data_IF_450750952593
#
_entry.id   IF_450750952593
#
_cell.length_a   1.000
_cell.length_b   1.000
_cell.length_c   1.000
_cell.angle_alpha   90.00
_cell.angle_beta   90.00
_cell.angle_gamma   90.00
#
_symmetry.space_group_name_H-M   'P 1'
#
loop_
_entity.id
_entity.type
_entity.pdbx_description
1 polymer ?
#
# COMPACT_ATOMS: atom_id res chain seq x y z
N UNK A 1 4.11 -12.45 11.16
CA UNK A 1 3.30 -11.69 9.98
C UNK A 1 4.04 -11.58 9.13
N UNK A 2 5.37 -12.03 8.77
CA UNK A 2 5.68 -12.04 7.40
C UNK A 2 5.12 -13.32 6.60
N UNK A 3 5.42 -14.44 7.28
CA UNK A 3 5.07 -15.41 6.34
C UNK A 3 3.46 -15.74 5.57
N UNK A 4 3.11 -14.70 5.98
CA UNK A 4 1.56 -15.32 5.13
C UNK A 4 2.07 -14.38 3.55
N UNK A 5 3.23 -13.62 3.24
CA UNK A 5 3.49 -13.18 1.85
C UNK A 5 4.29 -14.18 1.17
N UNK A 6 4.66 -15.35 1.71
CA UNK A 6 5.43 -16.55 1.11
C UNK A 6 4.98 -16.84 -0.17
N UNK A 7 3.53 -17.07 -0.16
CA UNK A 7 2.99 -17.92 -1.66
C UNK A 7 2.44 -17.01 -3.11
N UNK A 8 2.97 -16.04 -2.77
CA UNK A 8 2.27 -14.66 -3.37
C UNK A 8 4.32 -13.92 -4.28
N UNK A 9 4.93 -14.66 -3.18
CA UNK A 9 6.72 -13.76 -3.99
C UNK A 9 7.21 -15.21 -4.07
N UNK A 10 6.67 -16.65 -4.09
CA UNK A 10 7.62 -17.60 -4.32
C UNK A 10 6.63 -18.74 -5.41
N UNK A 11 6.86 -18.01 -6.95
CA UNK A 11 6.17 -18.35 -7.93
C UNK A 11 7.45 -19.19 -8.92
N UNK A 12 6.53 -19.99 -9.34
CA UNK A 12 7.34 -21.08 -10.36
C UNK A 12 8.59 -20.45 -11.31
N UNK A 13 9.94 -20.36 -11.44
CA UNK A 13 10.48 -19.85 -12.22
C UNK A 13 9.95 -20.48 -13.66
N UNK A 14 9.84 -19.73 -14.60
CA UNK A 14 9.75 -20.49 -15.79
C UNK A 14 10.88 -20.53 -16.96
N UNK A 15 10.46 -21.68 -17.38
CA UNK A 15 11.53 -22.23 -18.22
C UNK A 15 12.83 -21.10 -19.21
N UNK A 16 14.17 -20.71 -18.65
CA UNK A 16 14.76 -19.71 -19.27
C UNK A 16 15.21 -20.16 -20.72
N UNK A 17 15.46 -21.45 -20.74
CA UNK A 17 16.20 -22.20 -22.34
C UNK A 17 16.10 -21.20 -23.46
N UNK A 18 14.56 -20.38 -23.19
CA UNK A 18 14.50 -20.04 -25.12
C UNK A 18 14.44 -18.48 -24.72
N UNK A 19 14.69 -17.82 -23.47
CA UNK A 19 14.71 -16.66 -23.64
C UNK A 19 15.52 -15.82 -24.19
N UNK A 20 15.88 -14.29 -25.01
CA UNK A 20 17.10 -14.01 -25.65
C UNK A 20 17.61 -13.51 -24.97
N UNK A 21 19.20 -13.87 -24.82
CA UNK A 21 19.99 -13.39 -23.70
C UNK A 21 20.13 -11.59 -24.00
N UNK A 22 20.55 -11.04 -22.82
CA UNK A 22 20.97 -9.63 -23.01
C UNK A 22 22.21 -9.46 -23.63
N UNK A 23 22.56 -8.69 -24.80
CA UNK A 23 23.93 -8.53 -25.93
C UNK A 23 25.18 -7.38 -25.04
N UNK A 24 24.30 -6.13 -24.10
CA UNK A 24 25.00 -5.76 -23.63
C UNK A 24 24.80 -5.23 -22.35
N UNK A 25 25.91 -5.13 -21.35
CA UNK A 25 25.51 -4.83 -19.75
C UNK A 25 24.55 -3.78 -19.65
N UNK A 26 24.22 -2.82 -20.64
CA UNK A 26 23.37 -1.91 -19.88
C UNK A 26 21.60 -2.62 -20.36
N UNK A 27 21.99 -3.49 -21.41
CA UNK A 27 20.63 -4.31 -21.75
C UNK A 27 20.29 -5.06 -20.64
N UNK A 28 21.45 -5.68 -20.46
CA UNK A 28 21.24 -6.72 -18.97
C UNK A 28 20.42 -5.75 -17.93
N UNK A 29 20.89 -5.12 -17.56
CA UNK A 29 20.26 -4.25 -16.54
C UNK A 29 19.24 -3.81 -16.32
N UNK A 30 18.36 -2.90 -17.72
CA UNK A 30 17.27 -3.17 -18.21
C UNK A 30 16.90 -4.03 -17.83
N UNK A 31 16.93 -5.27 -18.07
CA UNK A 31 16.19 -6.34 -18.14
C UNK A 31 15.72 -7.19 -16.64
N UNK A 32 16.85 -6.84 -16.51
CA UNK A 32 17.02 -7.64 -14.33
C UNK A 32 16.08 -6.20 -13.73
N UNK A 33 15.54 -5.18 -14.17
CA UNK A 33 14.49 -4.05 -13.71
C UNK A 33 13.58 -4.28 -14.20
N UNK A 34 13.29 -4.93 -15.45
CA UNK A 34 12.00 -5.29 -15.93
C UNK A 34 11.17 -6.23 -15.59
N UNK A 35 11.99 -7.70 -15.51
CA UNK A 35 11.58 -8.81 -14.56
C UNK A 35 11.26 -8.31 -13.19
N UNK A 36 11.90 -7.57 -12.72
CA UNK A 36 11.85 -7.08 -10.80
C UNK A 36 10.30 -6.19 -11.04
N UNK A 37 10.17 -5.50 -11.61
CA UNK A 37 8.71 -4.84 -11.88
C UNK A 37 7.97 -5.95 -12.45
N UNK A 38 7.97 -6.35 -13.27
CA UNK A 38 7.14 -7.79 -13.83
C UNK A 38 6.84 -8.16 -12.15
N UNK A 39 7.61 -8.70 -11.56
CA UNK A 39 7.78 -9.71 -10.56
C UNK A 39 6.68 -8.87 -9.38
N UNK A 40 7.26 -7.53 -9.08
CA UNK A 40 6.54 -6.72 -8.16
C UNK A 40 4.62 -6.84 -8.16
N UNK A 41 4.54 -6.81 -9.41
CA UNK A 41 3.14 -6.47 -10.55
C UNK A 41 2.30 -7.50 -9.98
N UNK A 42 3.02 -8.98 -10.13
CA UNK A 42 2.39 -9.85 -9.96
C UNK A 42 1.84 -10.15 -8.72
N UNK A 43 3.24 -9.92 -7.99
CA UNK A 43 3.01 -10.22 -6.51
C UNK A 43 1.82 -9.57 -5.82
N UNK A 44 1.57 -7.87 -6.31
CA UNK A 44 0.62 -7.37 -5.85
C UNK A 44 -0.91 -7.49 -6.26
N UNK A 45 -1.27 -8.05 -7.91
CA UNK A 45 -1.86 -8.47 -7.96
C UNK A 45 -2.82 -9.63 -7.45
N UNK A 46 -1.54 -10.53 -7.49
CA UNK A 46 -2.11 -11.84 -6.09
C UNK A 46 -2.67 -11.75 -4.84
N UNK A 47 -1.79 -10.67 -3.96
CA UNK A 47 -2.50 -10.38 -3.08
C UNK A 47 -3.85 -9.51 -2.92
N UNK A 48 -4.07 -8.70 -4.54
CA UNK A 48 -5.69 -8.42 -4.36
C UNK A 48 -6.71 -9.49 -4.96
N UNK A 49 -6.20 -10.17 -5.63
CA UNK A 49 -7.00 -11.51 -5.76
C UNK A 49 -7.02 -12.32 -4.51
N UNK A 50 -6.25 -12.38 -3.75
CA UNK A 50 -6.84 -12.83 -2.42
C UNK A 50 -7.62 -12.17 -1.49
N UNK A 51 -7.06 -10.88 -1.57
CA UNK A 51 -8.16 -9.96 -0.39
C UNK A 51 -9.41 -9.94 -1.36
N UNK A 52 -9.91 -10.41 -2.78
CA UNK A 52 -11.31 -10.36 -3.41
C UNK A 52 -11.63 -11.61 -2.84
N UNK A 53 -10.78 -12.67 -3.20
CA UNK A 53 -11.39 -14.14 -3.20
C UNK A 53 -11.98 -14.26 -1.37
N UNK A 54 -11.01 -13.12 -0.23
CA UNK A 54 -11.47 -13.59 0.96
C UNK A 54 -13.19 -12.74 1.18
N UNK A 55 -12.96 -11.26 0.37
CA UNK A 55 -14.41 -10.80 0.55
C UNK A 55 -15.56 -11.74 0.24
N UNK A 56 -15.23 -12.43 -0.98
CA UNK A 56 -16.64 -12.78 -1.74
C UNK A 56 -16.65 -14.31 -0.84
N UNK A 57 -15.89 -15.01 -0.43
CA UNK A 57 -16.35 -15.85 0.98
C UNK A 57 -16.63 -15.58 1.99
N UNK A 58 -17.05 -14.32 2.49
CA UNK A 58 -17.49 -13.48 3.91
C UNK A 58 -18.81 -13.01 3.63
N UNK A 59 -18.99 -12.97 1.58
CA UNK A 59 -20.39 -13.05 1.56
C UNK A 59 -21.53 -13.61 1.77
N UNK A 60 -22.36 -13.56 2.91
CA UNK A 60 -23.43 -14.33 3.53
C UNK A 60 -24.42 -14.74 2.11
N UNK A 61 -24.63 -16.36 1.70
CA UNK A 61 -25.60 -16.72 1.01
C UNK A 61 -27.30 -16.17 0.96
N UNK A 62 -27.24 -14.83 0.37
CA UNK A 62 -28.72 -14.18 0.29
C UNK A 62 -29.59 -15.35 -0.81
N UNK A 63 -29.74 -16.79 0.16
CA UNK A 63 -30.42 -17.49 -0.52
C UNK A 63 -30.84 -18.09 1.11
N UNK A 64 -31.21 -17.45 2.32
CA UNK A 64 -31.83 -17.77 3.71
C UNK A 64 -33.04 -16.61 3.60
N UNK A 65 -34.14 -16.91 2.96
CA UNK A 65 -35.63 -16.40 3.32
C UNK A 65 -35.67 -15.50 4.30
N UNK A 66 -36.65 -14.67 3.74
CA UNK A 66 -37.32 -13.85 4.58
C UNK A 66 -37.85 -14.31 5.88
N UNK A 67 -37.54 -13.43 7.02
CA UNK A 67 -38.21 -13.12 8.10
C UNK A 67 -37.81 -11.85 8.38
N UNK A 68 -39.06 -10.85 8.01
CA UNK A 68 -38.80 -9.55 8.75
C UNK A 68 -39.79 -9.88 10.40
N UNK A 69 -38.11 -9.59 11.07
CA UNK A 69 -38.51 -9.14 12.27
C UNK A 69 -38.96 -8.25 12.89
N UNK A 70 -39.95 -7.80 12.77
CA UNK A 70 -40.29 -6.49 13.40
C UNK A 70 -40.41 -6.23 14.21
N UNK A 71 -39.21 -4.93 14.72
CA UNK A 71 -38.45 -4.36 15.96
C UNK A 71 -38.31 -2.95 15.98
N UNK A 72 -39.43 -2.27 15.95
CA UNK A 72 -39.35 -1.26 16.06
C UNK A 72 -38.87 -0.39 17.66
N UNK A 73 -38.02 0.23 17.53
CA UNK A 73 -37.75 1.05 18.51
C UNK A 73 -38.90 2.07 19.14
N UNK A 74 -38.88 1.79 20.41
CA UNK A 74 -40.13 2.33 21.54
C UNK A 74 -39.79 3.96 20.34
N UNK A 75 -40.98 4.51 20.47
CA UNK A 75 -41.04 6.03 19.72
C UNK A 75 -40.45 7.04 20.43
N UNK A 76 -39.56 7.46 20.62
CA UNK A 76 -39.14 8.93 21.33
C UNK A 76 -40.70 9.64 21.66
N UNK A 77 -40.49 9.78 22.58
CA UNK A 77 -42.16 10.76 23.03
C UNK A 77 -42.13 12.66 22.37
N UNK A 78 -42.72 12.27 21.26
CA UNK A 78 -42.27 13.56 20.62
C UNK A 78 -42.88 14.90 21.37
N UNK A 79 -44.32 14.60 22.12
CA UNK A 79 -44.78 15.45 22.93
C UNK A 79 -43.54 16.09 23.50
N UNK A 80 -42.69 15.46 24.43
CA UNK A 80 -41.54 15.99 25.50
C UNK A 80 -40.34 16.81 24.91
N UNK A 81 -40.28 16.73 23.21
CA UNK A 81 -39.82 17.62 22.80
C UNK A 81 -40.80 18.83 21.94
N UNK A 82 -42.00 18.60 21.59
CA UNK A 82 -42.27 19.84 21.20
C UNK A 82 -42.56 20.28 22.42
N UNK A 83 -42.89 20.02 23.83
CA UNK A 83 -42.98 21.08 24.73
C UNK A 83 -41.69 21.77 25.42
N UNK A 84 -40.84 20.62 25.32
CA UNK A 84 -39.26 21.83 25.32
C UNK A 84 -39.03 22.64 24.42
N UNK A 85 -39.84 22.88 23.07
CA UNK A 85 -39.33 23.82 22.31
C UNK A 85 -40.23 25.08 22.59
N UNK A 86 -41.28 25.02 23.34
CA UNK A 86 -42.70 26.00 23.39
C UNK A 86 -42.35 26.48 24.91
N UNK A 87 -41.16 26.19 25.55
CA UNK A 87 -40.90 26.29 27.01
C UNK A 87 -40.35 27.96 27.04
N UNK A 88 -40.73 29.04 27.83
CA UNK A 88 -40.75 30.32 27.83
C UNK A 88 -39.13 30.42 28.44
N UNK A 89 -38.39 31.29 27.45
CA UNK A 89 -36.92 31.36 28.24
C UNK A 89 -36.82 32.03 29.43
N UNK A 90 -36.19 31.57 30.30
CA UNK A 90 -35.45 31.51 31.86
C UNK A 90 -34.16 31.97 31.29
N UNK A 91 -33.96 32.64 32.58
CA UNK A 91 -32.77 33.82 32.52
C UNK A 91 -31.71 32.89 33.77
N UNK A 92 -30.63 32.17 32.85
CA UNK A 92 -29.71 31.04 33.12
C UNK A 92 -30.09 29.71 32.81
N UNK A 93 -30.95 29.14 31.87
CA UNK A 93 -31.18 27.71 31.25
C UNK A 93 -30.44 27.52 30.33
N UNK A 94 -28.80 28.60 29.76
CA UNK A 94 -27.73 28.06 29.22
C UNK A 94 -28.65 27.75 27.52
N UNK A 95 -27.31 27.92 26.62
CA UNK A 95 -27.69 27.86 25.60
C UNK A 95 -28.00 26.28 25.34
N UNK A 96 -28.37 25.51 25.10
CA UNK A 96 -28.63 23.64 24.98
C UNK A 96 -27.62 23.20 23.74
N UNK A 97 -27.10 24.17 22.85
CA UNK A 97 -26.26 23.63 21.67
C UNK A 97 -24.62 23.79 22.43
N UNK A 98 -24.50 24.96 23.85
CA UNK A 98 -23.50 25.29 24.63
C UNK A 98 -23.56 24.36 25.61
N UNK A 99 -23.47 22.55 26.42
CA UNK A 99 -23.12 22.21 27.13
C UNK A 99 -22.08 23.10 27.73
N UNK A 100 -21.74 23.85 28.58
CA UNK A 100 -21.11 25.02 29.78
C UNK A 100 -21.08 23.50 30.70
N UNK A 101 -19.60 22.97 30.41
CA UNK A 101 -19.11 22.49 31.64
C UNK A 101 -18.79 20.92 31.38
N UNK A 102 -17.73 20.23 30.91
CA UNK A 102 -16.82 18.82 30.23
C UNK A 102 -18.10 18.51 29.20
N UNK A 103 -17.38 18.09 28.05
CA UNK A 103 -17.47 17.38 27.01
C UNK A 103 -17.89 16.06 28.04
N UNK A 104 -19.21 15.66 27.49
CA UNK A 104 -19.49 13.88 28.78
C UNK A 104 -18.51 13.37 28.06
N UNK A 105 -17.71 12.59 29.06
CA UNK A 105 -17.03 11.81 28.57
C UNK A 105 -17.80 10.87 28.46
N UNK A 106 -17.85 10.37 26.52
CA UNK A 106 -18.65 9.73 26.03
C UNK A 106 -18.84 8.26 27.38
N UNK A 107 -20.46 8.50 27.76
CA UNK A 107 -20.61 7.88 28.79
C UNK A 107 -20.57 5.77 28.03
N UNK A 108 -20.70 5.14 28.86
CA UNK A 108 -19.64 3.42 28.22
C UNK A 108 -20.83 2.92 27.25
N UNK A 109 -22.01 3.93 26.30
CA UNK A 109 -23.05 3.10 25.64
C UNK A 109 -22.65 3.67 24.21
N UNK A 110 -21.38 4.69 24.02
CA UNK A 110 -21.34 5.64 22.53
C UNK A 110 -20.04 4.33 22.07
N UNK A 111 -20.58 2.84 22.00
CA UNK A 111 -19.76 2.03 21.12
C UNK A 111 -19.70 2.43 19.41
N UNK A 112 -18.33 2.54 19.21
CA UNK A 112 -17.69 2.79 18.09
C UNK A 112 -18.08 1.50 16.93
N UNK A 113 -18.77 1.67 16.13
CA UNK A 113 -19.29 0.74 15.15
C UNK A 113 -18.36 0.14 14.58
N UNK A 114 -18.12 -0.80 14.54
CA UNK A 114 -16.82 -1.82 14.48
C UNK A 114 -17.39 -1.59 12.71
N UNK A 115 -15.74 -1.08 11.92
CA UNK A 115 -15.23 -1.04 10.87
C UNK A 115 -15.39 -2.04 10.33
N UNK A 116 -16.29 -2.43 8.62
CA UNK A 116 -16.66 -3.09 8.09
C UNK A 116 -16.03 -3.81 7.66
N UNK A 117 -16.37 -5.05 7.50
CA UNK A 117 -15.20 -6.37 7.04
C UNK A 117 -14.42 -5.90 5.73
N UNK A 118 -14.97 -5.06 4.89
CA UNK A 118 -14.59 -4.93 3.27
C UNK A 118 -13.55 -3.76 3.90
N UNK A 119 -13.70 -2.91 4.87
CA UNK A 119 -12.50 -2.06 4.85
C UNK A 119 -11.37 -2.97 5.62
N UNK A 120 -11.65 -3.94 6.60
CA UNK A 120 -10.67 -4.36 7.10
C UNK A 120 -9.53 -5.55 6.27
N UNK A 121 -10.52 -5.89 5.56
CA UNK A 121 -9.91 -6.79 4.64
C UNK A 121 -8.92 -6.12 3.24
N UNK A 122 -9.25 -4.62 2.92
CA UNK A 122 -8.41 -3.35 2.17
C UNK A 122 -7.63 -3.14 2.81
N UNK A 123 -7.63 -3.09 4.30
CA UNK A 123 -6.73 -2.72 5.05
C UNK A 123 -5.08 -2.97 5.02
N UNK A 124 -5.74 -4.84 5.36
CA UNK A 124 -4.62 -5.55 5.48
C UNK A 124 -3.84 -5.82 4.25
N UNK A 125 -4.88 -6.05 3.00
CA UNK A 125 -4.33 -6.10 1.35
C UNK A 125 -2.81 -5.07 1.81
N UNK A 126 -3.61 -3.63 1.97
CA UNK A 126 -2.26 -2.47 1.92
C UNK A 126 -0.88 -2.70 2.58
N UNK A 127 -1.79 -3.10 4.03
CA UNK A 127 -0.19 -3.71 5.19
C UNK A 127 0.26 -4.65 4.84
N UNK A 128 -0.02 -5.57 3.65
CA UNK A 128 0.64 -6.67 3.13
C UNK A 128 1.46 -5.82 1.84
N UNK A 129 1.30 -5.09 1.02
CA UNK A 129 1.59 -4.53 -0.28
C UNK A 129 2.66 -3.74 0.25
N UNK A 130 2.30 -2.46 1.28
CA UNK A 130 3.58 -1.89 2.11
C UNK A 130 4.40 -2.46 2.56
N UNK A 131 4.37 -3.90 3.73
CA UNK A 131 5.45 -5.03 3.82
C UNK A 131 6.29 -5.50 2.48
N UNK A 132 5.42 -5.70 1.30
CA UNK A 132 6.64 -6.38 0.74
C UNK A 132 7.42 -4.96 -0.26
N UNK A 133 6.73 -3.51 -0.02
CA UNK A 133 7.25 -2.96 -0.81
C UNK A 133 8.30 -2.51 -0.54
N UNK A 134 9.11 -2.50 1.13
CA UNK A 134 9.55 -2.41 1.72
C UNK A 134 11.10 -2.69 1.40
N UNK A 135 10.57 -4.46 1.16
CA UNK A 135 11.95 -5.17 1.17
C UNK A 135 12.04 -4.89 -0.69
N UNK A 136 11.28 -4.91 -1.64
CA UNK A 136 11.76 -4.91 -2.71
C UNK A 136 12.75 -4.03 -3.49
N UNK A 137 12.15 -2.76 -3.05
CA UNK A 137 12.74 -1.52 -3.16
C UNK A 137 13.86 -1.79 -3.12
N UNK A 138 14.95 -2.37 -2.18
CA UNK A 138 16.29 -2.18 -2.16
C UNK A 138 16.89 -3.04 -3.33
N UNK A 139 16.72 -3.75 -3.67
CA UNK A 139 17.32 -4.82 -4.62
C UNK A 139 17.10 -3.96 -6.30
N UNK A 140 15.60 -3.27 -6.38
CA UNK A 140 15.31 -2.30 -7.75
C UNK A 140 16.05 -1.44 -7.39
N UNK A 141 16.14 -0.38 -6.57
CA UNK A 141 17.11 0.63 -6.50
C UNK A 141 18.57 0.58 -6.82
N UNK A 142 18.99 -0.66 -5.97
CA UNK A 142 20.40 -1.02 -6.79
C UNK A 142 20.60 -1.09 -8.23
N UNK A 143 19.35 -2.15 -8.63
CA UNK A 143 19.94 -2.03 -10.22
C UNK A 143 19.72 -0.58 -11.36
N UNK A 144 19.11 0.03 -10.29
CA UNK A 144 18.44 1.58 -11.04
C UNK A 144 19.58 2.11 -11.04
N UNK A 145 20.13 2.10 -9.58
CA UNK A 145 21.64 3.38 -9.43
C UNK A 145 22.69 2.62 -10.24
N UNK A 146 23.23 1.21 -10.58
CA UNK A 146 23.32 0.87 -11.37
C UNK A 146 23.73 0.81 -12.77
N UNK A 147 22.23 1.06 -13.47
CA UNK A 147 22.08 1.69 -14.76
C UNK A 147 22.29 3.32 -15.24
N UNK A 148 22.15 3.79 -13.92
CA UNK A 148 22.63 5.31 -13.99
C UNK A 148 23.90 5.63 -14.06
N UNK A 149 25.12 4.90 -13.12
CA UNK A 149 26.50 4.63 -13.52
C UNK A 149 26.81 4.34 -14.56
N UNK A 150 26.19 3.40 -15.16
CA UNK A 150 26.60 3.20 -16.34
C UNK A 150 26.51 4.08 -17.81
N UNK A 151 24.94 4.83 -17.64
CA UNK A 151 24.88 5.76 -18.13
C UNK A 151 25.79 7.47 -18.08
N UNK A 152 26.08 7.38 -17.35
CA UNK A 152 27.29 8.22 -17.28
C UNK A 152 28.67 8.30 -17.44
N UNK A 153 28.90 7.12 -17.36
CA UNK A 153 30.28 6.83 -17.68
C UNK A 153 29.89 6.68 -19.44
N UNK A 154 29.05 6.52 -19.91
CA UNK A 154 29.05 6.89 -21.46
C UNK A 154 28.82 8.14 -22.23
N UNK A 155 28.59 8.98 -21.26
CA UNK A 155 28.10 10.37 -21.58
C UNK A 155 29.36 11.13 -21.45
N UNK A 156 30.65 10.54 -20.64
CA UNK A 156 31.65 11.27 -20.09
C UNK A 156 32.65 10.59 -21.10
N UNK A 157 32.22 9.84 -21.81
CA UNK A 157 33.16 9.28 -23.08
C UNK A 157 33.39 9.94 -24.03
N UNK A 158 33.03 11.10 -24.36
CA UNK A 158 33.07 12.09 -25.93
C UNK A 158 34.64 12.19 -26.29
N UNK A 159 35.03 12.13 -27.27
CA UNK A 159 36.82 11.92 -27.73
C UNK A 159 37.57 13.10 -27.17
N UNK A 160 38.42 12.24 -26.60
CA UNK A 160 39.39 12.46 -26.16
C UNK A 160 40.03 12.58 -27.61
N UNK A 161 40.83 13.69 -27.99
CA UNK A 161 41.59 14.71 -29.40
C UNK A 161 43.25 12.90 -29.33
N UNK A 162 43.56 12.86 -30.11
CA UNK A 162 44.52 11.38 -30.30
C UNK A 162 45.87 12.77 -30.29
N UNK A 163 46.21 13.19 -28.98
CA UNK A 163 47.24 14.47 -28.85
C UNK A 163 47.87 14.65 -27.64
N UNK A 164 48.48 13.38 -26.64
CA UNK A 164 49.69 14.10 -25.77
C UNK A 164 49.80 12.41 -25.04
N UNK A 165 50.65 12.17 -25.69
CA UNK A 165 51.61 11.16 -24.92
C UNK A 165 52.28 11.59 -23.32
N UNK A 166 51.16 11.57 -22.11
CA UNK A 166 51.48 11.56 -20.60
C UNK A 166 52.31 10.44 -20.56
N UNK A 167 53.71 11.16 -20.55
CA UNK A 167 55.04 10.21 -19.90
C UNK A 167 54.44 10.26 -18.43
N UNK A 168 54.16 8.65 -18.30
CA UNK A 168 55.02 8.40 -16.43
C UNK A 168 55.94 8.53 -15.67
N UNK A 169 55.86 9.86 -14.84
CA UNK A 169 57.92 9.88 -14.47
C UNK A 169 57.36 8.70 -13.24
N UNK A 170 56.87 7.46 -13.16
CA UNK A 170 57.31 6.64 -12.22
C UNK A 170 58.09 5.23 -12.70
N UNK A 171 58.47 5.11 -14.42
CA UNK A 171 59.15 3.84 -14.90
C UNK A 171 60.57 4.50 -14.96
N UNK A 172 61.43 4.01 -13.94
CA UNK A 172 62.81 3.92 -13.67
C UNK A 172 63.20 3.22 -14.95
N UNK A 173 63.99 3.13 -15.34
CA UNK A 173 65.02 2.00 -16.61
C UNK A 173 65.56 1.32 -15.07
N UNK A 174 65.60 -0.27 -15.22
CA UNK A 174 66.66 -0.92 -14.76
C UNK A 174 67.54 -1.43 -15.91
N UNK A 175 68.84 -1.05 -15.85
CA UNK A 175 70.14 -1.55 -16.40
C UNK A 175 70.31 -2.80 -16.38
#
# INVERSE_FOLDING_TARGET
MVDSMLPHIFRPIADLSHLPQPTDREDRLRTIIANLEKHDQDVRSSVLAEARQRLESLRPDEDTDMNDGNGSPPCSDHRQFVASLNAPYTEGSGDPCLLHGSIPTAGPSVRQATVPVQVRAAQDAIQQMDAYDRHAKQTKDYYVKALQRQQASRSDAEPVQPGRAQLDPRRKPIG
#
